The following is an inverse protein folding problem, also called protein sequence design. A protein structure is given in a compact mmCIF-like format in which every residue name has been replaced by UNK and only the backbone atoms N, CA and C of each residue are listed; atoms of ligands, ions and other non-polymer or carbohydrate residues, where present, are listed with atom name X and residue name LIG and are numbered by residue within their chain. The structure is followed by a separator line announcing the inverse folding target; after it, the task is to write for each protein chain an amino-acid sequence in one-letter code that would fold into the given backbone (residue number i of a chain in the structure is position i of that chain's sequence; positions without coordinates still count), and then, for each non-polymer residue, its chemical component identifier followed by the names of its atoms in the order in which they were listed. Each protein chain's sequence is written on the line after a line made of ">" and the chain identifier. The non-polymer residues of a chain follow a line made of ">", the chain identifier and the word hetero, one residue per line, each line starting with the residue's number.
data_IF_992326130616
#
_entry.id   IF_992326130616
#
_cell.length_a   1.000
_cell.length_b   1.000
_cell.length_c   1.000
_cell.angle_alpha   90.00
_cell.angle_beta   90.00
_cell.angle_gamma   90.00
#
_symmetry.space_group_name_H-M   'P 1'
#
loop_
_entity.id
_entity.type
_entity.pdbx_description
1 polymer ?
#
# COMPACT_ATOMS: atom_id res chain seq x y z
N UNK A 1 19.72 42.62 -12.86
CA UNK A 1 19.15 41.23 -12.78
C UNK A 1 18.88 40.71 -11.29
N UNK A 2 18.12 40.86 -10.75
CA UNK A 2 17.64 39.76 -9.94
C UNK A 2 17.43 38.36 -10.02
N UNK A 3 18.47 37.25 -9.98
CA UNK A 3 17.87 36.00 -10.29
C UNK A 3 16.71 35.48 -9.93
N UNK A 4 15.55 34.87 -10.23
CA UNK A 4 14.29 34.23 -10.14
C UNK A 4 15.17 32.88 -9.00
N UNK A 5 15.11 32.66 -7.53
CA UNK A 5 15.40 32.33 -6.79
C UNK A 5 14.24 31.20 -7.45
N UNK A 6 14.70 29.64 -8.65
CA UNK A 6 13.71 29.03 -9.06
C UNK A 6 13.19 27.85 -7.12
N UNK A 7 12.17 28.27 -7.03
CA UNK A 7 11.63 27.14 -5.75
C UNK A 7 11.82 26.00 -6.05
N UNK A 8 12.93 25.26 -5.45
CA UNK A 8 12.98 23.66 -5.58
C UNK A 8 11.29 23.57 -5.12
N UNK A 9 10.61 21.94 -5.97
CA UNK A 9 10.16 21.31 -5.29
C UNK A 9 10.22 21.05 -3.44
N UNK A 10 9.06 20.88 -2.66
CA UNK A 10 9.22 19.58 -1.41
C UNK A 10 9.88 18.50 -2.00
N UNK A 11 10.68 18.07 -0.80
CA UNK A 11 11.18 16.89 -1.13
C UNK A 11 11.89 16.58 -2.20
N UNK A 12 12.82 17.38 -2.71
CA UNK A 12 13.47 16.69 -4.04
C UNK A 12 14.42 15.76 -4.32
N UNK A 13 14.95 14.91 -3.21
CA UNK A 13 15.85 13.93 -3.51
C UNK A 13 14.63 12.72 -3.05
N UNK A 14 13.26 12.46 -3.42
CA UNK A 14 12.49 12.06 -3.16
C UNK A 14 12.70 10.91 -1.92
N UNK A 15 12.79 11.64 -0.56
CA UNK A 15 13.03 10.74 0.00
C UNK A 15 12.13 10.22 1.23
N UNK A 16 11.91 9.07 1.47
CA UNK A 16 10.86 8.57 2.90
C UNK A 16 10.59 9.24 3.49
N UNK A 17 9.59 9.83 3.77
CA UNK A 17 9.63 10.95 4.86
C UNK A 17 8.86 9.81 6.15
N UNK A 18 9.17 10.67 7.30
CA UNK A 18 8.36 10.30 8.69
C UNK A 18 7.85 10.93 9.46
N UNK A 19 6.59 11.32 9.55
CA UNK A 19 5.39 11.69 10.50
C UNK A 19 5.32 12.14 11.73
N UNK A 20 4.70 12.65 12.51
CA UNK A 20 4.43 12.62 14.34
C UNK A 20 3.37 13.70 14.27
N UNK A 21 2.15 12.97 13.89
CA UNK A 21 0.96 13.79 14.20
C UNK A 21 1.02 14.12 15.68
N UNK A 22 0.22 15.22 15.98
CA UNK A 22 -0.36 15.10 17.06
C UNK A 22 -1.60 14.71 17.16
N UNK A 23 -2.42 14.44 18.40
CA UNK A 23 -3.35 14.09 18.40
C UNK A 23 -4.76 15.03 17.96
N UNK A 24 -4.52 16.38 17.63
CA UNK A 24 -5.54 17.02 17.02
C UNK A 24 -5.14 17.07 15.32
N UNK A 25 -4.09 16.87 14.75
CA UNK A 25 -4.01 16.64 13.26
C UNK A 25 -3.89 15.27 13.06
N UNK A 26 -4.09 14.47 13.97
CA UNK A 26 -4.12 12.44 13.91
C UNK A 26 -6.05 12.83 13.54
N UNK A 27 -7.10 13.35 14.13
CA UNK A 27 -8.61 13.91 13.93
C UNK A 27 -8.96 13.69 12.62
N UNK A 28 -8.10 14.47 11.59
CA UNK A 28 -8.89 14.14 10.04
C UNK A 28 -7.64 13.55 9.34
N UNK A 29 -7.85 12.29 9.33
CA UNK A 29 -7.04 11.57 8.22
C UNK A 29 -6.93 12.08 6.76
N UNK A 30 -7.93 12.99 6.26
CA UNK A 30 -7.71 13.46 4.40
C UNK A 30 -6.81 14.69 4.54
N UNK A 31 -7.21 15.48 5.75
CA UNK A 31 -6.66 16.73 6.10
C UNK A 31 -4.99 16.41 6.52
N UNK A 32 -4.36 15.36 7.17
CA UNK A 32 -3.38 14.95 7.11
C UNK A 32 -3.11 14.40 5.95
N UNK A 33 -3.44 13.47 4.99
CA UNK A 33 -2.48 13.00 4.14
C UNK A 33 -2.35 14.40 3.02
N UNK A 34 -3.44 15.34 2.55
CA UNK A 34 -3.07 16.17 2.30
C UNK A 34 -1.86 17.63 2.61
N UNK A 35 -2.09 17.36 3.93
CA UNK A 35 -0.84 18.53 4.73
C UNK A 35 0.62 17.05 4.47
N UNK A 36 0.71 16.18 4.20
CA UNK A 36 1.56 15.09 4.07
C UNK A 36 2.34 14.98 2.62
N UNK A 37 1.45 15.36 1.33
CA UNK A 37 1.18 15.53 0.16
C UNK A 37 2.46 17.19 -0.02
N UNK A 38 1.37 18.15 0.98
CA UNK A 38 2.23 19.52 0.45
C UNK A 38 4.19 19.58 1.21
N UNK A 39 3.99 18.79 1.91
CA UNK A 39 5.60 18.23 2.10
C UNK A 39 6.41 17.15 0.95
N UNK A 40 5.85 17.24 0.07
CA UNK A 40 6.35 16.36 -0.64
C UNK A 40 6.49 14.81 -0.53
N UNK A 41 5.37 14.44 0.57
CA UNK A 41 5.72 13.00 1.10
C UNK A 41 5.70 12.31 -0.20
N UNK A 42 4.30 11.76 -0.94
CA UNK A 42 4.44 11.45 -2.34
C UNK A 42 5.18 11.16 -3.22
N UNK A 43 6.35 12.30 -3.50
CA UNK A 43 7.21 11.72 -4.41
C UNK A 43 8.01 10.59 -4.18
N UNK A 44 8.07 10.24 -2.94
CA UNK A 44 8.97 9.14 -2.55
C UNK A 44 8.38 7.78 -2.67
N UNK A 45 6.96 7.52 -2.80
CA UNK A 45 5.82 6.66 -3.31
C UNK A 45 5.40 5.85 -2.30
N UNK A 46 6.58 6.28 -0.63
CA UNK A 46 5.93 5.53 0.58
C UNK A 46 6.30 6.86 1.60
N UNK A 47 5.79 6.55 2.79
CA UNK A 47 5.77 7.71 3.51
C UNK A 47 4.85 6.46 4.89
N UNK A 48 5.97 6.81 6.00
CA UNK A 48 5.74 6.43 7.56
C UNK A 48 5.02 7.78 8.69
N UNK A 49 4.26 7.19 8.86
CA UNK A 49 3.09 7.69 10.27
C UNK A 49 3.41 7.18 11.64
N UNK A 50 4.04 7.81 12.27
CA UNK A 50 4.23 7.48 13.79
C UNK A 50 2.98 7.87 14.74
N UNK A 51 1.85 7.26 14.84
CA UNK A 51 0.43 8.03 15.62
C UNK A 51 0.78 8.41 17.25
N UNK A 52 0.33 8.96 17.46
CA UNK A 52 -0.19 10.13 19.22
C UNK A 52 0.41 8.74 19.94
N UNK A 53 1.18 8.69 20.86
CA UNK A 53 1.41 7.78 21.84
C UNK A 53 0.10 7.33 22.36
N UNK A 54 -0.39 8.05 22.71
CA UNK A 54 -2.08 8.24 23.44
C UNK A 54 -2.86 7.24 22.63
N UNK A 55 -2.28 7.34 21.44
CA UNK A 55 -4.03 6.44 20.68
C UNK A 55 -3.11 4.78 20.57
N UNK A 56 -4.55 3.89 20.52
CA UNK A 56 -4.46 2.81 20.12
C UNK A 56 -5.33 2.16 19.30
N UNK A 57 -5.61 1.68 18.42
CA UNK A 57 -6.74 0.76 17.70
C UNK A 57 -6.91 -0.27 18.41
N UNK A 58 -6.61 -0.87 19.69
CA UNK A 58 -6.94 -2.31 20.07
C UNK A 58 -6.97 -1.99 21.55
N UNK A 59 -7.44 -2.09 22.28
CA UNK A 59 -7.06 -3.02 24.09
C UNK A 59 -6.12 -3.85 24.22
N UNK A 60 -6.38 -4.94 23.35
CA UNK A 60 -5.77 -5.99 23.42
C UNK A 60 -5.68 -6.97 22.20
N UNK A 61 -4.94 -7.82 22.57
CA UNK A 61 -4.88 -8.71 20.94
C UNK A 61 -5.39 -9.61 21.08
N UNK A 62 -5.45 -10.49 22.57
CA UNK A 62 -5.24 -12.02 23.11
C UNK A 62 -6.42 -12.81 22.20
N UNK A 63 -7.82 -11.77 22.04
CA UNK A 63 -8.78 -13.14 21.31
C UNK A 63 -9.02 -12.86 19.59
N UNK A 64 -7.29 -12.74 19.50
CA UNK A 64 -7.19 -13.20 18.00
C UNK A 64 -6.64 -13.98 17.49
N UNK A 65 -6.18 -15.08 18.48
CA UNK A 65 -5.87 -16.81 18.66
C UNK A 65 -6.60 -17.65 17.95
N UNK A 66 -8.30 -17.14 17.85
CA UNK A 66 -9.14 -18.33 17.54
C UNK A 66 -9.58 -17.71 16.20
N UNK A 67 -8.93 -16.66 15.47
CA UNK A 67 -9.19 -16.31 14.07
C UNK A 67 -8.71 -17.19 13.06
N UNK A 68 -9.55 -17.82 11.98
CA UNK A 68 -8.46 -18.06 10.96
C UNK A 68 -8.56 -17.14 9.90
N UNK A 69 -6.92 -18.15 9.28
CA UNK A 69 -6.46 -17.61 8.13
C UNK A 69 -7.15 -19.21 7.30
N UNK A 70 -7.86 -18.91 6.63
CA UNK A 70 -8.56 -19.74 5.20
C UNK A 70 -7.80 -20.14 4.62
N UNK A 71 -6.89 -19.15 4.18
CA UNK A 71 -6.22 -19.87 2.72
C UNK A 71 -4.11 -19.20 2.76
N UNK A 72 -3.49 -19.79 3.80
CA UNK A 72 -2.52 -19.51 3.77
C UNK A 72 -1.41 -19.57 2.91
N UNK A 73 -0.72 -18.76 2.00
CA UNK A 73 0.04 -18.96 1.23
C UNK A 73 1.27 -19.16 1.62
N UNK A 74 2.05 -20.44 0.42
CA UNK A 74 2.97 -20.65 0.63
C UNK A 74 4.25 -20.54 -0.28
N UNK A 75 5.02 -19.66 -0.02
CA UNK A 75 5.60 -18.70 -1.16
C UNK A 75 7.09 -18.97 -1.06
N UNK A 76 7.24 -19.63 -2.52
CA UNK A 76 8.06 -20.68 -3.64
C UNK A 76 9.08 -19.08 -4.34
N UNK A 77 9.98 -19.19 -3.89
CA UNK A 77 10.56 -18.48 -4.67
C UNK A 77 12.21 -18.86 -5.64
N UNK A 78 11.61 -18.89 -6.91
CA UNK A 78 12.96 -19.39 -7.95
C UNK A 78 13.61 -17.90 -8.38
N UNK A 79 15.01 -18.26 -9.07
CA UNK A 79 15.84 -17.51 -9.31
C UNK A 79 17.32 -17.23 -8.50
N UNK A 80 18.49 -16.20 -9.30
CA UNK A 80 19.24 -15.92 -9.15
C UNK A 80 19.62 -14.19 -9.05
N UNK A 81 20.76 -13.89 -8.59
CA UNK A 81 21.84 -12.49 -8.63
C UNK A 81 20.92 -11.53 -8.57
N UNK A 82 19.57 -11.14 -7.51
CA UNK A 82 18.83 -10.69 -7.77
C UNK A 82 17.98 -10.08 -8.31
N UNK A 83 17.33 -11.48 -9.13
CA UNK A 83 16.24 -11.05 -9.63
C UNK A 83 15.46 -12.59 -9.80
N UNK A 84 13.88 -12.92 -9.37
CA UNK A 84 13.46 -13.94 -8.76
C UNK A 84 12.02 -13.44 -9.01
N UNK A 85 11.45 -14.67 -9.24
CA UNK A 85 10.12 -15.04 -9.48
C UNK A 85 9.25 -15.67 -8.00
N UNK A 86 8.39 -15.56 -7.01
CA UNK A 86 7.46 -15.79 -6.34
C UNK A 86 6.62 -16.35 -7.08
N UNK A 87 6.32 -17.97 -6.19
CA UNK A 87 4.73 -18.40 -7.03
C UNK A 87 4.33 -18.96 -5.66
N UNK A 88 2.89 -18.43 -4.88
CA UNK A 88 2.10 -18.72 -3.93
C UNK A 88 1.12 -20.30 -4.08
N UNK A 89 1.87 -20.91 -2.92
CA UNK A 89 0.91 -22.32 -3.07
C UNK A 89 -0.08 -22.25 -2.04
N UNK A 90 -1.56 -21.88 -2.31
CA UNK A 90 -2.10 -22.18 -1.11
C UNK A 90 -2.54 -23.46 -0.34
N UNK A 91 -2.13 -23.58 0.95
CA UNK A 91 -2.20 -24.13 2.14
C UNK A 91 -3.76 -24.32 2.83
N UNK A 92 -3.79 -25.43 3.55
CA UNK A 92 -4.89 -25.59 4.29
C UNK A 92 -5.30 -24.53 5.48
N UNK A 93 -6.40 -24.07 5.75
CA UNK A 93 -7.18 -23.09 6.68
C UNK A 93 -6.14 -23.75 8.01
N UNK A 94 -5.83 -22.88 8.81
CA UNK A 94 -5.02 -22.60 10.39
C UNK A 94 -6.09 -21.64 10.83
N UNK A 95 -5.53 -21.77 12.08
CA UNK A 95 -5.85 -19.98 12.94
C UNK A 95 -4.50 -19.38 13.62
N UNK A 96 -4.63 -18.21 13.91
CA UNK A 96 -3.69 -17.67 14.18
C UNK A 96 -2.65 -17.84 15.35
N UNK A 97 -3.59 -18.95 15.98
CA UNK A 97 -2.29 -19.74 17.43
C UNK A 97 -1.79 -20.47 16.51
N UNK A 98 -2.40 -21.59 16.01
CA UNK A 98 -1.30 -22.41 14.74
C UNK A 98 -0.26 -21.59 14.22
N UNK A 99 -0.67 -20.99 13.49
CA UNK A 99 0.28 -19.75 12.73
C UNK A 99 1.46 -19.08 13.20
N UNK A 100 1.11 -18.84 14.36
CA UNK A 100 2.13 -18.32 15.64
C UNK A 100 3.03 -19.30 15.73
N UNK A 101 2.68 -20.32 16.38
CA UNK A 101 3.53 -21.45 16.90
C UNK A 101 3.99 -22.26 15.82
N UNK A 102 3.59 -22.19 14.53
CA UNK A 102 4.85 -22.28 13.36
C UNK A 102 6.09 -21.49 13.06
N UNK A 103 5.34 -20.27 12.93
CA UNK A 103 5.96 -18.73 13.15
C UNK A 103 7.46 -18.80 13.59
N UNK A 104 6.92 -19.20 15.01
CA UNK A 104 8.17 -19.51 15.89
C UNK A 104 9.22 -20.64 16.36
N UNK A 105 8.62 -21.71 15.52
CA UNK A 105 9.25 -22.91 15.26
C UNK A 105 11.06 -22.66 14.68
N UNK A 106 11.67 -23.66 15.19
CA UNK A 106 13.07 -23.46 14.89
C UNK A 106 13.16 -23.33 13.30
N UNK A 107 12.22 -24.19 12.65
CA UNK A 107 12.09 -23.85 11.24
C UNK A 107 11.84 -23.17 10.16
N UNK A 108 11.22 -21.96 11.06
CA UNK A 108 10.75 -20.65 10.56
C UNK A 108 10.92 -19.32 11.03
N UNK A 109 11.86 -19.39 12.07
CA UNK A 109 12.05 -18.57 13.28
C UNK A 109 12.75 -17.53 12.57
N UNK A 110 12.85 -15.91 12.87
CA UNK A 110 14.13 -15.26 12.60
C UNK A 110 15.49 -16.23 12.56
N UNK A 111 16.17 -15.65 12.38
CA UNK A 111 18.07 -15.85 12.35
C UNK A 111 18.22 -14.94 13.28
N UNK A 112 19.11 -15.30 14.05
CA UNK A 112 20.02 -14.28 15.00
C UNK A 112 20.76 -13.16 14.15
N UNK A 113 20.41 -11.86 14.09
CA UNK A 113 21.34 -11.46 13.91
C UNK A 113 21.40 -9.66 14.52
N UNK A 114 22.21 -8.89 14.53
CA UNK A 114 22.67 -7.71 15.07
C UNK A 114 21.91 -6.36 15.17
N UNK A 115 21.48 -6.66 13.76
CA UNK A 115 20.67 -5.21 13.13
C UNK A 115 19.65 -5.37 11.88
N UNK A 116 19.10 -4.20 11.30
CA UNK A 116 18.40 -4.55 10.54
C UNK A 116 18.44 -5.10 8.87
N UNK A 117 19.72 -4.71 8.59
CA UNK A 117 21.21 -4.48 7.47
C UNK A 117 21.34 -5.46 7.52
N UNK A 118 21.64 -6.66 8.47
CA UNK A 118 22.06 -7.93 8.66
C UNK A 118 21.40 -8.93 8.27
N UNK A 119 19.72 -8.29 8.99
CA UNK A 119 18.46 -9.22 8.24
C UNK A 119 18.23 -8.63 6.75
N UNK A 120 18.75 -7.74 6.71
CA UNK A 120 17.89 -7.77 4.72
C UNK A 120 18.97 -8.39 3.65
N UNK A 121 20.61 -8.67 4.63
CA UNK A 121 21.39 -9.36 4.10
C UNK A 121 21.15 -10.81 3.81
N UNK A 122 20.38 -11.36 5.27
CA UNK A 122 20.30 -12.90 5.54
C UNK A 122 18.45 -12.67 4.35
N UNK A 123 18.01 -12.18 4.59
CA UNK A 123 17.02 -12.39 3.92
C UNK A 123 17.46 -12.94 1.88
N UNK A 124 17.69 -11.54 1.63
CA UNK A 124 18.44 -11.72 0.43
C UNK A 124 19.34 -13.01 -0.19
N UNK A 125 19.83 -13.49 1.03
CA UNK A 125 21.06 -14.87 0.50
C UNK A 125 20.14 -15.63 0.58
N UNK A 126 19.29 -15.99 1.04
CA UNK A 126 18.02 -17.18 1.94
C UNK A 126 17.12 -17.03 1.27
N UNK A 127 16.49 -16.32 0.18
CA UNK A 127 14.84 -15.78 -0.01
C UNK A 127 14.49 -17.21 -1.07
N UNK A 128 15.27 -17.85 -2.08
CA UNK A 128 15.15 -19.34 -2.30
C UNK A 128 14.64 -20.63 -1.63
N UNK A 129 15.52 -20.45 -0.11
CA UNK A 129 15.30 -21.50 0.21
C UNK A 129 14.06 -21.79 1.41
N UNK A 130 13.73 -22.99 1.80
CA UNK A 130 12.91 -22.99 2.80
C UNK A 130 11.45 -21.12 2.34
N UNK A 131 10.73 -21.96 1.80
CA UNK A 131 9.36 -21.31 1.45
C UNK A 131 8.65 -21.05 2.63
N UNK A 132 8.23 -19.36 3.02
CA UNK A 132 7.46 -19.31 4.35
C UNK A 132 6.38 -19.30 3.95
N UNK A 133 5.13 -19.70 4.73
CA UNK A 133 3.95 -19.16 4.76
C UNK A 133 3.28 -18.05 5.12
N UNK A 134 2.46 -17.53 4.10
CA UNK A 134 1.78 -16.03 4.54
C UNK A 134 0.28 -16.22 4.49
N UNK A 135 0.10 -15.43 5.86
CA UNK A 135 -1.30 -15.78 6.14
C UNK A 135 -1.97 -14.45 5.36
N UNK A 136 -2.00 -14.36 4.14
CA UNK A 136 -2.50 -12.78 3.61
C UNK A 136 -3.56 -12.81 3.46
N UNK A 137 -4.04 -11.70 2.47
CA UNK A 137 -5.83 -10.83 2.46
C UNK A 137 -6.84 -11.87 3.38
N UNK A 138 -6.90 -11.83 3.83
CA UNK A 138 -7.85 -11.92 5.56
C UNK A 138 -8.77 -11.04 5.28
N UNK A 139 -10.00 -11.34 5.11
CA UNK A 139 -11.12 -10.49 5.63
C UNK A 139 -11.41 -9.94 6.69
N UNK A 140 -11.09 -8.75 7.44
CA UNK A 140 -11.48 -8.48 8.23
C UNK A 140 -11.02 -6.90 9.18
N UNK A 141 -11.21 -6.30 10.12
CA UNK A 141 -10.76 -5.46 10.63
C UNK A 141 -10.54 -5.93 12.41
N UNK A 142 -9.45 -5.68 13.01
CA UNK A 142 -9.14 -6.03 14.45
C UNK A 142 -9.40 -4.89 14.97
N UNK A 143 -9.71 -3.29 14.47
CA UNK A 143 -9.98 -2.09 14.97
C UNK A 143 -10.56 -2.79 16.29
N UNK A 144 -10.97 -2.08 17.12
CA UNK A 144 -12.02 -2.03 18.37
C UNK A 144 -13.03 -1.00 17.74
N UNK A 145 -14.28 -1.03 18.45
CA UNK A 145 -15.42 -0.34 18.08
C UNK A 145 -15.34 0.73 18.55
N UNK A 146 -15.86 2.38 18.15
CA UNK A 146 -15.79 3.31 18.49
C UNK A 146 -14.28 3.74 18.16
N UNK A 147 -13.60 3.54 17.63
CA UNK A 147 -11.73 3.96 17.30
C UNK A 147 -12.68 4.42 15.72
N UNK A 148 -12.69 5.97 15.99
CA UNK A 148 -12.79 6.88 14.30
C UNK A 148 -11.52 7.30 13.73
N UNK A 149 -10.52 7.41 14.77
CA UNK A 149 -9.52 8.00 13.98
C UNK A 149 -9.02 7.21 12.87
N UNK A 150 -7.81 7.32 11.79
CA UNK A 150 -7.50 6.38 10.99
C UNK A 150 -7.79 5.05 11.28
N UNK A 151 -9.26 4.68 11.26
CA UNK A 151 -9.71 3.03 11.46
C UNK A 151 -9.78 2.70 9.79
N UNK A 152 -9.34 1.89 9.36
CA UNK A 152 -8.77 1.48 8.32
C UNK A 152 -10.46 0.86 7.58
N UNK A 153 -11.18 0.31 8.33
CA UNK A 153 -12.54 -0.01 7.88
C UNK A 153 -13.32 1.16 7.04
N UNK A 154 -12.75 2.37 7.83
CA UNK A 154 -13.69 4.04 7.49
C UNK A 154 -13.08 4.92 7.62
N UNK A 155 -11.92 4.60 6.59
CA UNK A 155 -11.07 6.29 6.29
C UNK A 155 -11.74 7.38 5.76
N UNK A 156 -13.36 7.38 5.02
CA UNK A 156 -14.06 8.39 4.74
C UNK A 156 -13.57 8.94 3.68
N UNK A 157 -13.10 8.34 2.71
CA UNK A 157 -12.48 9.13 1.72
C UNK A 157 -13.27 9.18 0.33
N UNK A 158 -12.81 9.59 -0.89
CA UNK A 158 -13.53 9.60 -2.03
C UNK A 158 -14.00 8.09 -2.58
N UNK A 159 -13.07 7.19 -2.61
CA UNK A 159 -13.52 5.73 -2.78
C UNK A 159 -14.47 4.90 -2.45
N UNK A 160 -15.19 5.77 -0.93
CA UNK A 160 -16.07 4.80 -0.32
C UNK A 160 -17.45 5.14 -0.72
N UNK A 161 -17.39 6.35 -1.85
CA UNK A 161 -18.61 6.95 -2.54
C UNK A 161 -18.92 5.75 -3.59
N UNK A 162 -18.29 4.58 -4.04
CA UNK A 162 -18.49 3.31 -4.68
C UNK A 162 -19.71 2.27 -3.73
N UNK A 163 -19.24 2.45 -2.73
CA UNK A 163 -20.19 1.47 -1.56
C UNK A 163 -21.42 2.15 -0.78
N UNK A 164 -21.08 3.77 -0.94
CA UNK A 164 -22.28 4.35 -0.07
C UNK A 164 -23.52 4.95 -0.85
N UNK A 165 -22.80 4.95 -2.33
CA UNK A 165 -23.81 5.75 -3.45
C UNK A 165 -24.32 4.92 -3.86
N UNK A 166 -23.26 4.15 -4.75
CA UNK A 166 -23.67 2.75 -5.58
C UNK A 166 -23.62 1.60 -5.23
N UNK A 167 -23.50 0.99 -4.14
CA UNK A 167 -23.41 0.00 -3.52
C UNK A 167 -22.20 -1.38 -3.95
N UNK A 168 -21.36 -0.88 -4.51
CA UNK A 168 -19.97 -1.52 -5.14
C UNK A 168 -19.22 -1.55 -4.10
N UNK A 169 -18.93 -2.95 -3.93
CA UNK A 169 -18.11 -3.56 -2.94
C UNK A 169 -16.81 -3.98 -3.35
N UNK A 170 -15.73 -3.46 -3.65
CA UNK A 170 -14.90 -4.44 -4.33
C UNK A 170 -13.61 -5.07 -2.93
N UNK A 171 -13.26 -6.23 -2.75
CA UNK A 171 -13.03 -6.94 -1.73
C UNK A 171 -11.63 -6.69 -1.59
N UNK A 172 -10.86 -6.11 -0.41
CA UNK A 172 -9.48 -5.95 -0.11
C UNK A 172 -9.16 -4.10 -0.50
N UNK A 173 -9.89 -3.54 -1.61
CA UNK A 173 -10.00 -2.01 -1.83
C UNK A 173 -10.76 -1.64 -1.10
N UNK A 174 -12.02 -1.95 -1.00
CA UNK A 174 -12.90 -1.05 -0.22
C UNK A 174 -13.39 -1.78 1.42
N UNK A 175 -12.71 -2.62 1.15
CA UNK A 175 -12.94 -3.77 3.19
C UNK A 175 -11.51 -3.90 3.58
N UNK A 176 -10.88 -4.00 4.01
CA UNK A 176 -9.67 -4.04 5.41
C UNK A 176 -9.15 -5.46 4.77
N UNK A 177 -8.16 -5.72 4.50
CA UNK A 177 -7.76 -7.25 4.92
C UNK A 177 -6.40 -6.89 6.34
N UNK A 178 -6.33 -8.61 6.49
CA UNK A 178 -5.53 -8.25 7.20
C UNK A 178 -4.11 -9.35 6.68
N UNK A 179 -3.30 -9.42 7.28
CA UNK A 179 -1.87 -9.67 6.78
C UNK A 179 -1.30 -10.28 8.05
N UNK A 180 -1.03 -11.93 8.34
CA UNK A 180 -0.29 -12.36 8.81
C UNK A 180 0.92 -12.80 8.85
N UNK A 181 2.22 -12.17 8.97
CA UNK A 181 3.65 -12.60 8.79
C UNK A 181 4.31 -13.47 9.31
N UNK A 182 5.31 -14.03 8.87
CA UNK A 182 6.28 -14.91 9.45
C UNK A 182 8.03 -14.71 8.71
N UNK A 183 8.82 -14.94 9.12
CA UNK A 183 10.22 -14.33 8.73
C UNK A 183 10.46 -14.36 7.22
N UNK A 184 10.68 -13.90 6.41
CA UNK A 184 10.58 -14.24 5.01
C UNK A 184 9.65 -14.07 4.11
N UNK A 185 8.33 -13.89 4.95
CA UNK A 185 6.77 -13.42 4.07
C UNK A 185 7.24 -12.39 3.56
N UNK A 186 7.24 -11.94 1.96
CA UNK A 186 7.24 -11.84 0.73
C UNK A 186 6.16 -10.67 0.20
N UNK A 187 6.38 -9.29 0.28
CA UNK A 187 5.34 -8.85 -0.53
C UNK A 187 6.21 -8.27 -1.94
N UNK A 188 6.46 -8.88 -2.94
CA UNK A 188 6.87 -8.46 -4.21
C UNK A 188 6.60 -6.83 -5.02
N UNK A 189 7.15 -6.47 -5.87
CA UNK A 189 7.19 -5.32 -6.34
C UNK A 189 5.75 -5.25 -6.69
N UNK A 190 5.31 -3.91 -6.39
CA UNK A 190 3.88 -3.72 -7.33
C UNK A 190 3.41 -2.47 -7.09
N UNK A 191 2.53 -1.75 -7.74
CA UNK A 191 1.32 -0.50 -7.27
C UNK A 191 0.49 -1.36 -6.85
N UNK A 192 -0.07 -0.34 -6.60
CA UNK A 192 -1.85 -0.88 -5.77
C UNK A 192 -2.48 -1.36 -7.12
N UNK A 193 -3.86 -2.12 -6.72
CA UNK A 193 -4.95 -2.13 -7.47
C UNK A 193 -5.45 -0.55 -7.99
N UNK A 194 -5.73 -0.20 -9.42
CA UNK A 194 -6.08 1.31 -10.24
C UNK A 194 -5.11 2.25 -9.42
N UNK A 195 -3.68 1.78 -9.76
CA UNK A 195 -2.86 2.67 -8.66
C UNK A 195 -3.47 3.91 -7.43
N UNK A 196 -4.31 3.23 -7.23
CA UNK A 196 -4.69 3.71 -6.04
C UNK A 196 -4.05 3.83 -4.04
N UNK A 197 -3.62 4.89 -3.36
CA UNK A 197 -3.43 4.90 -2.37
C UNK A 197 -3.55 2.94 -1.78
N UNK A 198 -2.59 3.08 -0.69
CA UNK A 198 -3.10 2.14 0.55
C UNK A 198 -2.52 2.93 1.53
N UNK A 199 -3.05 2.13 2.46
CA UNK A 199 -2.76 2.52 4.12
C UNK A 199 -2.45 1.19 4.81
N UNK A 200 -1.93 0.69 6.05
CA UNK A 200 -1.04 -0.44 6.63
C UNK A 200 -0.63 0.43 7.29
N UNK A 201 -0.93 -0.46 8.82
CA UNK A 201 -0.55 -0.69 10.27
C UNK A 201 -0.23 -1.96 10.51
N UNK A 202 0.86 -1.71 11.17
CA UNK A 202 1.02 -3.35 12.07
C UNK A 202 0.88 -3.40 13.73
N UNK A 203 -0.31 -3.88 13.27
CA UNK A 203 -0.81 -4.21 14.90
C UNK A 203 -0.17 -4.42 16.13
N UNK A 204 0.89 -5.69 15.76
CA UNK A 204 1.80 -6.26 16.63
C UNK A 204 2.41 -6.71 16.06
N UNK A 205 3.73 -7.42 16.78
CA UNK A 205 5.19 -8.59 16.64
C UNK A 205 6.35 -7.97 15.79
N UNK A 206 6.40 -8.76 15.11
CA UNK A 206 7.90 -7.97 14.25
C UNK A 206 7.61 -7.22 12.99
N UNK A 207 8.90 -6.65 12.93
CA UNK A 207 8.77 -5.25 11.94
C UNK A 207 8.71 -5.98 10.98
N UNK A 208 8.17 -5.13 9.49
CA UNK A 208 8.41 -4.89 8.11
C UNK A 208 9.02 -3.98 7.88
N UNK A 209 9.76 -4.69 6.61
CA UNK A 209 11.08 -3.28 5.78
C UNK A 209 10.19 -3.45 4.38
N UNK A 210 10.39 -2.24 4.17
CA UNK A 210 9.79 -1.51 2.72
C UNK A 210 11.02 -1.31 1.95
N UNK A 211 10.49 -1.66 0.75
CA UNK A 211 11.47 -0.41 -0.48
C UNK A 211 10.66 -0.27 -1.09
N UNK A 212 11.17 1.33 -2.07
CA UNK A 212 10.23 2.20 -2.34
C UNK A 212 10.94 2.65 -3.97
N UNK A 213 10.38 2.68 -4.88
CA UNK A 213 10.44 3.53 -6.26
C UNK A 213 9.57 4.83 -6.43
N UNK A 214 10.11 5.77 -6.57
CA UNK A 214 9.33 7.13 -6.46
C UNK A 214 8.48 6.78 -7.81
N UNK A 215 7.37 7.54 -7.80
CA UNK A 215 6.29 7.36 -9.15
C UNK A 215 7.08 8.03 -10.13
N UNK A 216 7.58 8.96 -9.90
CA UNK A 216 8.66 10.27 -10.92
C UNK A 216 9.77 9.06 -11.49
N UNK A 217 10.22 7.41 -10.84
CA UNK A 217 11.09 6.59 -11.97
C UNK A 217 10.40 5.21 -11.84
N UNK A 218 8.85 5.23 -11.69
CA UNK A 218 7.89 4.22 -11.86
C UNK A 218 8.51 3.77 -13.63
N UNK A 219 8.53 4.02 -14.13
CA UNK A 219 8.37 3.74 -15.86
C UNK A 219 9.76 3.09 -15.83
N UNK A 220 11.27 3.51 -15.25
CA UNK A 220 12.18 2.62 -15.19
C UNK A 220 12.87 1.66 -14.10
N UNK A 221 11.55 1.13 -13.52
CA UNK A 221 11.67 0.11 -13.10
C UNK A 221 10.90 -1.26 -13.92
N UNK A 222 9.52 -0.45 -14.64
CA UNK A 222 8.62 -1.42 -15.08
C UNK A 222 9.85 -1.58 -16.72
N UNK A 223 10.47 -0.70 -17.42
CA UNK A 223 11.97 -0.84 -18.36
C UNK A 223 12.70 -2.35 -17.90
N UNK A 224 13.42 -1.73 -16.82
CA UNK A 224 14.21 -3.09 -16.25
C UNK A 224 13.19 -4.17 -15.91
N UNK A 225 11.87 -4.04 -15.57
CA UNK A 225 11.95 -5.68 -15.19
C UNK A 225 11.28 -6.34 -16.42
N UNK A 226 10.89 -5.44 -17.61
CA UNK A 226 10.59 -5.69 -18.77
C UNK A 226 11.41 -6.51 -19.71
N UNK A 227 12.85 -6.43 -19.39
CA UNK A 227 13.75 -7.12 -20.07
C UNK A 227 14.63 -8.04 -19.43
N UNK A 228 14.67 -8.18 -17.95
CA UNK A 228 15.00 -9.24 -17.28
C UNK A 228 13.54 -10.56 -17.22
N UNK A 229 12.61 -10.16 -17.32
CA UNK A 229 11.40 -11.24 -17.95
C UNK A 229 10.45 -10.92 -18.73
N UNK A 230 10.88 -11.21 -20.14
CA UNK A 230 10.82 -11.06 -21.24
C UNK A 230 9.42 -11.91 -21.55
N UNK A 231 9.37 -13.06 -21.30
CA UNK A 231 8.25 -13.77 -21.24
C UNK A 231 6.92 -13.78 -20.72
N UNK A 232 7.15 -13.65 -19.18
CA UNK A 232 6.41 -12.92 -18.52
C UNK A 232 5.30 -10.79 -18.61
N UNK A 233 6.26 -10.60 -19.67
CA UNK A 233 5.78 -9.50 -20.25
C UNK A 233 4.89 -9.84 -21.83
N UNK A 234 5.79 -10.77 -22.29
CA UNK A 234 5.01 -11.25 -23.51
C UNK A 234 3.17 -11.92 -23.00
N UNK A 235 3.45 -12.43 -21.89
CA UNK A 235 2.22 -12.67 -21.75
C UNK A 235 1.45 -11.87 -20.91
N UNK A 236 1.60 -11.06 -20.56
CA UNK A 236 1.28 -9.40 -19.92
C UNK A 236 2.11 -7.93 -19.37
N UNK A 237 1.35 -7.25 -20.32
CA UNK A 237 2.68 -5.98 -20.53
C UNK A 237 1.83 -5.05 -19.03
N UNK A 238 1.43 -5.71 -18.23
CA UNK A 238 1.26 -5.52 -16.68
C UNK A 238 1.69 -6.60 -15.36
N UNK A 239 2.49 -7.49 -16.02
CA UNK A 239 2.67 -8.50 -15.04
C UNK A 239 3.59 -8.23 -13.90
N UNK A 240 3.56 -7.13 -13.32
CA UNK A 240 4.24 -6.40 -12.18
C UNK A 240 3.11 -6.71 -11.31
N UNK A 241 1.79 -6.19 -11.50
CA UNK A 241 0.80 -6.52 -11.01
C UNK A 241 0.46 -8.48 -10.56
N UNK A 242 0.83 -9.11 -10.60
CA UNK A 242 0.85 -10.52 -10.71
C UNK A 242 1.48 -10.70 -9.12
N UNK A 243 2.14 -9.28 -8.63
CA UNK A 243 2.69 -9.66 -7.49
C UNK A 243 3.52 -10.67 -7.56
N UNK A 244 4.17 -11.18 -8.31
CA UNK A 244 5.16 -12.26 -8.25
C UNK A 244 7.02 -11.82 -8.21
N UNK A 245 7.22 -10.48 -8.51
CA UNK A 245 8.49 -10.44 -9.40
C UNK A 245 9.31 -9.42 -8.48
N UNK A 246 10.49 -9.99 -8.29
CA UNK A 246 11.06 -9.20 -6.96
C UNK A 246 12.73 -9.30 -7.54
N UNK A 247 12.85 -7.58 -7.44
CA UNK A 247 13.97 -7.31 -7.51
C UNK A 247 15.09 -6.79 -6.48
N UNK A 248 16.45 -7.13 -5.71
CA UNK A 248 16.82 -6.93 -4.55
C UNK A 248 17.81 -5.60 -4.62
N UNK A 249 17.89 -4.55 -3.59
CA UNK A 249 18.57 -3.20 -3.56
C UNK A 249 19.72 -3.89 -4.36
N UNK A 250 20.31 -4.91 -4.41
CA UNK A 250 21.83 -4.51 -5.35
C UNK A 250 21.85 -4.53 -6.53
N UNK A 251 20.50 -5.29 -7.32
CA UNK A 251 19.95 -5.15 -9.10
C UNK A 251 19.46 -3.61 -8.99
N UNK A 252 18.62 -3.08 -8.03
CA UNK A 252 18.19 -1.48 -8.26
C UNK A 252 19.51 -1.01 -8.69
N UNK A 253 20.27 -0.98 -7.54
CA UNK A 253 21.14 -0.42 -7.25
C UNK A 253 22.79 -0.32 -8.65
N UNK A 254 22.45 -1.64 -9.28
CA UNK A 254 23.73 -1.71 -10.54
C UNK A 254 22.96 -1.63 -11.97
N UNK A 255 21.41 -1.09 -12.01
CA UNK A 255 20.95 -0.98 -13.06
C UNK A 255 20.62 0.89 -12.80
N UNK A 256 21.10 1.43 -12.00
CA UNK A 256 20.67 2.86 -11.75
C UNK A 256 19.33 3.36 -11.54
N UNK A 257 18.45 2.31 -10.83
CA UNK A 257 17.09 2.07 -10.28
C UNK A 257 17.06 3.53 -9.30
N UNK A 258 16.28 4.48 -9.07
CA UNK A 258 16.85 5.00 -7.62
C UNK A 258 15.32 4.76 -6.78
N UNK A 259 15.58 3.78 -5.59
CA UNK A 259 14.99 3.39 -4.58
C UNK A 259 15.18 4.05 -2.96
N UNK A 260 14.32 3.51 -2.23
CA UNK A 260 14.67 3.90 -1.18
C UNK A 260 13.85 2.70 -0.02
N UNK A 261 14.00 2.96 1.24
CA UNK A 261 14.06 1.83 2.16
C UNK A 261 14.00 2.21 3.47
N UNK A 262 12.68 1.60 4.53
CA UNK A 262 12.50 2.25 5.63
C UNK A 262 11.92 0.51 6.34
N UNK A 263 12.18 0.41 7.79
CA UNK A 263 11.42 -0.20 8.36
C UNK A 263 10.62 0.07 9.12
N UNK A 264 9.10 -0.56 9.19
CA UNK A 264 8.25 -0.11 9.87
C UNK A 264 8.05 -1.33 11.19
N UNK A 265 7.46 -0.42 11.98
CA UNK A 265 7.65 -1.41 13.26
C UNK A 265 6.25 -1.44 13.63
N UNK A 266 5.74 -1.96 14.66
CA UNK A 266 4.32 -2.07 15.65
C UNK A 266 4.00 -0.88 16.30
N UNK A 267 2.89 -0.68 15.89
CA UNK A 267 2.21 0.42 16.52
C UNK A 267 2.50 1.56 14.76
N UNK A 268 2.85 1.66 13.99
CA UNK A 268 3.09 2.43 12.96
C UNK A 268 2.51 2.13 12.00
N UNK A 269 1.66 3.17 11.00
CA UNK A 269 1.32 3.60 9.82
C UNK A 269 2.09 3.77 8.61
N UNK A 270 2.59 2.99 7.50
CA UNK A 270 2.65 3.43 6.56
C UNK A 270 1.93 3.48 5.26
N UNK A 271 2.02 4.58 4.55
CA UNK A 271 1.16 4.90 2.99
C UNK A 271 1.85 4.97 1.68
N UNK A 272 1.40 4.30 0.66
CA UNK A 272 1.78 4.03 -0.36
C UNK A 272 1.12 5.13 -1.03
N UNK A 273 1.47 6.01 -1.87
CA UNK A 273 1.00 6.68 -2.82
C UNK A 273 0.71 6.06 -4.12
N UNK A 274 -0.52 6.93 -5.30
CA UNK A 274 -0.46 6.77 -6.50
C UNK A 274 0.76 6.08 -7.42
N UNK A 275 0.81 4.97 -7.99
CA UNK A 275 1.87 4.77 -8.85
C UNK A 275 3.48 4.52 -7.79
N UNK A 276 3.12 4.59 -6.33
CA UNK A 276 4.20 4.53 -6.12
C UNK A 276 4.81 2.85 -5.77
N UNK A 277 5.99 2.27 -6.99
CA UNK A 277 6.35 1.29 -6.45
C UNK A 277 6.65 0.71 -5.39
N UNK A 278 6.28 -0.58 -4.36
CA UNK A 278 6.74 -0.84 -3.15
C UNK A 278 6.95 -2.42 -3.45
N UNK A 279 7.89 -2.84 -3.01
CA UNK A 279 7.97 -4.39 -2.10
C UNK A 279 8.89 -4.59 -0.96
N UNK A 280 8.83 -5.54 -0.18
CA UNK A 280 9.06 -6.05 0.73
C UNK A 280 8.94 -7.31 1.47
N UNK A 281 9.35 -7.29 2.82
CA UNK A 281 9.91 -8.75 3.88
C UNK A 281 8.99 -8.30 4.91
N UNK A 282 8.90 -9.35 5.64
CA UNK A 282 8.39 -9.15 7.31
C UNK A 282 9.53 -10.40 7.77
N UNK A 283 10.28 -9.43 8.95
CA UNK A 283 10.96 -9.64 10.06
C UNK A 283 10.90 -10.64 11.03
N UNK A 284 9.56 -11.36 10.89
CA UNK A 284 9.01 -12.26 12.18
C UNK A 284 7.27 -12.41 12.12
N UNK A 285 6.98 -13.27 13.62
CA UNK A 285 6.02 -13.01 13.08
C UNK A 285 5.00 -12.12 13.87
N UNK A 286 3.84 -11.15 12.44
CA UNK A 286 3.39 -10.13 12.70
C UNK A 286 1.65 -9.82 12.57
N UNK A 287 1.19 -9.37 12.36
CA UNK A 287 0.20 -8.80 12.06
C UNK A 287 -0.12 -7.02 11.66
N UNK A 288 -0.67 -6.94 10.40
CA UNK A 288 -0.88 -5.93 9.60
C UNK A 288 -1.95 -5.97 9.54
N UNK A 289 -2.81 -4.86 9.50
CA UNK A 289 -3.64 -4.67 8.62
C UNK A 289 -3.83 -3.41 7.03
N UNK A 290 -4.75 -3.80 6.06
CA UNK A 290 -4.32 -2.55 4.64
C UNK A 290 -5.68 -2.72 4.23
N UNK A 291 -5.56 -1.34 3.81
CA UNK A 291 -6.95 -1.21 2.80
C UNK A 291 -6.22 0.10 1.30
N UNK A 292 -7.15 0.20 0.84
CA UNK A 292 -6.75 1.07 -0.60
C UNK A 292 -7.41 2.18 -0.06
N UNK A 293 -7.23 3.71 -0.62
CA UNK A 293 -7.97 4.52 -0.42
C UNK A 293 -7.51 5.92 -1.42
N UNK A 294 -8.68 6.98 -1.83
CA UNK A 294 -8.35 7.37 -3.13
C UNK A 294 -8.45 8.95 -2.37
N UNK A 295 -7.74 9.66 -3.09
CA UNK A 295 -8.03 11.59 -3.10
C UNK A 295 -8.30 11.86 -4.11
N UNK A 296 -8.34 13.55 -4.35
CA UNK A 296 -8.63 13.75 -5.92
C UNK A 296 -7.88 13.69 -6.97
N UNK A 297 -6.55 13.71 -6.00
CA UNK A 297 -4.96 13.50 -7.25
C UNK A 297 -5.22 11.99 -7.68
N UNK A 298 -5.47 11.13 -7.24
CA UNK A 298 -5.50 9.81 -7.43
C UNK A 298 -6.53 9.68 -8.95
N UNK A 299 -7.76 10.51 -9.20
CA UNK A 299 -8.45 10.14 -10.92
C UNK A 299 -7.81 10.05 -11.38
N UNK A 300 -6.66 11.30 -11.87
CA UNK A 300 -5.61 11.44 -13.02
C UNK A 300 -5.34 10.11 -13.20
N UNK A 301 -4.55 9.32 -11.97
CA UNK A 301 -3.63 8.10 -11.77
C UNK A 301 -4.27 6.69 -12.64
N UNK A 302 -5.92 6.74 -11.71
CA UNK A 302 -6.95 5.50 -12.57
C UNK A 302 -7.47 5.67 -13.28
N UNK A 303 -7.64 7.05 -14.44
CA UNK A 303 -7.87 6.80 -15.82
C UNK A 303 -6.59 6.38 -16.40
N UNK A 304 -6.13 6.68 -16.12
CA UNK A 304 -4.82 5.89 -17.09
C UNK A 304 -3.94 4.79 -17.06
N UNK A 305 -4.25 4.50 -15.72
CA UNK A 305 -3.98 2.89 -15.06
C UNK A 305 -4.02 1.98 -15.88
N UNK A 306 -2.91 0.90 -16.43
CA UNK A 306 -2.41 0.09 -17.22
C UNK A 306 -3.47 -1.11 -16.21
N UNK A 307 -3.87 -1.74 -16.51
CA UNK A 307 -4.60 -2.85 -16.17
C UNK A 307 -3.84 -4.53 -16.51
N UNK A 308 -4.12 -5.46 -15.61
CA UNK A 308 -3.56 -6.93 -16.06
C UNK A 308 -4.59 -7.15 -17.55
N UNK A 309 -4.30 -7.89 -18.41
CA UNK A 309 -4.80 -8.53 -19.25
C UNK A 309 -5.02 -10.05 -19.29
N UNK A 310 -4.34 -10.59 -18.64
CA UNK A 310 -4.48 -11.82 -18.94
C UNK A 310 -4.68 -13.03 -17.70
N UNK A 311 -5.85 -11.98 -16.91
CA UNK A 311 -6.56 -12.96 -15.52
C UNK A 311 -7.79 -12.24 -15.27
N UNK A 312 -8.85 -12.78 -15.50
CA UNK A 312 -10.17 -12.78 -15.15
C UNK A 312 -10.56 -12.05 -13.80
N UNK A 313 -10.34 -11.93 -12.97
CA UNK A 313 -10.41 -11.71 -11.80
C UNK A 313 -9.48 -10.10 -11.46
N UNK A 314 -9.55 -9.08 -12.37
CA UNK A 314 -8.74 -8.07 -12.14
C UNK A 314 -9.78 -6.80 -11.56
N UNK A 315 -9.10 -6.32 -10.48
CA UNK A 315 -9.99 -5.35 -9.91
C UNK A 315 -9.97 -3.73 -10.96
N UNK A 316 -11.52 -3.91 -11.20
CA UNK A 316 -11.69 -2.37 -11.90
C UNK A 316 -12.46 -1.74 -11.73
N UNK A 317 -12.00 -0.16 -11.52
CA UNK A 317 -13.07 0.66 -10.47
C UNK A 317 -13.63 1.75 -12.00
N UNK A 318 -15.29 1.76 -11.54
CA UNK A 318 -15.69 2.36 -12.92
C UNK A 318 -15.15 3.95 -12.73
N UNK A 319 -14.55 4.50 -13.08
CA UNK A 319 -13.86 5.87 -13.47
C UNK A 319 -14.96 6.87 -13.96
N UNK A 320 -16.14 6.39 -14.49
CA UNK A 320 -17.03 7.12 -15.32
C UNK A 320 -17.59 8.31 -13.60
N UNK A 321 -18.08 7.43 -12.89
CA UNK A 321 -18.29 8.14 -11.45
C UNK A 321 -17.50 9.52 -11.05
N UNK A 322 -15.82 8.89 -11.08
CA UNK A 322 -15.33 9.82 -10.35
C UNK A 322 -14.80 10.82 -11.14
N UNK A 323 -14.77 10.81 -12.36
CA UNK A 323 -14.64 12.02 -13.86
C UNK A 323 -15.81 12.68 -13.91
N UNK A 324 -16.92 12.21 -13.83
CA UNK A 324 -17.75 13.42 -14.08
C UNK A 324 -18.73 14.08 -12.66
N UNK A 325 -18.14 13.74 -11.56
CA UNK A 325 -18.33 14.33 -10.35
C UNK A 325 -17.29 15.19 -10.22
N UNK A 326 -16.22 14.80 -9.97
CA UNK A 326 -14.52 15.94 -9.83
C UNK A 326 -13.94 16.48 -10.80
N UNK A 327 -14.42 15.88 -11.64
CA UNK A 327 -13.25 16.71 -13.34
C UNK A 327 -14.64 17.17 -13.92
N UNK A 328 -16.22 17.53 -13.83
CA UNK A 328 -17.13 17.67 -14.94
C UNK A 328 -16.44 17.98 -16.06
N UNK A 329 -15.43 19.51 -16.09
CA UNK A 329 -15.47 20.20 -17.06
C UNK A 329 -14.21 19.36 -18.30
N UNK A 330 -14.18 18.13 -17.77
CA UNK A 330 -13.09 17.27 -18.34
C UNK A 330 -14.17 15.97 -19.15
N UNK A 331 -14.83 15.80 -18.31
CA UNK A 331 -15.97 14.30 -18.31
C UNK A 331 -16.04 13.94 -20.28
N UNK A 332 -16.60 15.05 -20.76
CA UNK A 332 -16.78 14.87 -22.25
C UNK A 332 -15.78 14.31 -22.98
N UNK A 333 -14.36 15.24 -22.81
CA UNK A 333 -13.19 15.16 -23.64
C UNK A 333 -12.42 13.80 -23.02
N UNK A 334 -12.88 13.54 -21.66
CA UNK A 334 -12.26 12.03 -21.42
C UNK A 334 -12.93 10.53 -21.95
N UNK A 335 -14.83 11.12 -22.21
CA UNK A 335 -15.24 9.64 -22.89
C UNK A 335 -14.94 9.81 -24.33
N UNK A 336 -14.62 10.72 -24.65
CA UNK A 336 -13.98 10.49 -26.49
C UNK A 336 -12.72 10.63 -26.71
N UNK A 337 -11.75 10.00 -25.25
CA UNK A 337 -10.50 9.65 -25.19
C UNK A 337 -9.68 10.69 -25.69
N UNK A 338 -10.00 12.24 -25.62
CA UNK A 338 -9.25 13.37 -26.08
C UNK A 338 -8.62 14.04 -24.61
N UNK A 339 -8.89 13.65 -23.96
CA UNK A 339 -8.51 13.88 -22.21
C UNK A 339 -6.53 13.88 -22.34
N UNK A 340 -6.04 14.12 -23.00
CA UNK A 340 -4.74 14.21 -22.87
C UNK A 340 -3.40 14.62 -21.96
N UNK A 341 -3.93 15.09 -20.78
CA UNK A 341 -3.31 15.43 -19.45
C UNK A 341 -2.03 14.80 -18.97
N UNK A 342 -1.01 15.20 -18.59
CA UNK A 342 0.27 14.45 -18.42
C UNK A 342 -0.03 14.19 -16.71
N UNK A 343 0.10 13.25 -16.01
CA UNK A 343 0.36 13.31 -14.66
C UNK A 343 1.78 14.00 -14.41
N UNK A 344 1.64 15.33 -13.67
CA UNK A 344 3.10 15.63 -13.28
C UNK A 344 2.55 14.75 -11.37
N UNK A 345 4.29 14.19 -11.89
CA UNK A 345 4.34 13.61 -9.97
C UNK A 345 4.65 14.06 -9.00
N UNK A 346 5.13 15.31 -9.36
CA UNK A 346 5.47 16.58 -8.08
C UNK A 346 4.01 17.01 -7.37
N UNK A 347 3.24 17.44 -8.33
CA UNK A 347 1.86 18.13 -8.11
C UNK A 347 1.27 17.52 -6.56
N UNK A 348 0.77 18.19 -5.46
CA UNK A 348 0.25 17.55 -4.56
C UNK A 348 -1.15 17.44 -4.61
N UNK A 349 -1.96 16.44 -3.68
CA UNK A 349 -3.37 16.66 -3.97
C UNK A 349 -3.63 18.23 -3.39
N UNK A 350 -4.76 18.91 -4.19
CA UNK A 350 -5.57 19.65 -4.19
C UNK A 350 -6.53 19.84 -2.52
N UNK A 351 -6.20 20.81 -1.83
CA UNK A 351 -6.76 20.68 -0.27
C UNK A 351 -8.24 20.95 -0.08
N UNK A 352 -8.74 21.79 -1.24
CA UNK A 352 -10.16 21.01 -1.38
C UNK A 352 -11.14 21.74 -2.60
N UNK A 353 -11.53 20.89 -2.89
CA UNK A 353 -12.91 21.67 -3.55
C UNK A 353 -14.35 21.94 -2.82
N UNK A 354 -14.46 22.74 -2.90
CA UNK A 354 -15.89 23.40 -2.06
C UNK A 354 -17.14 22.26 -1.82
N UNK A 355 -17.39 21.84 -2.78
CA UNK A 355 -17.84 20.49 -2.87
C UNK A 355 -17.44 18.96 -2.29
N UNK A 356 -15.59 19.32 -1.73
CA UNK A 356 -15.68 17.88 -1.17
C UNK A 356 -15.81 18.12 0.44
N UNK A 357 -15.71 18.88 0.63
CA UNK A 357 -15.58 19.87 2.27
C UNK A 357 -17.29 19.69 2.71
N UNK A 358 -18.24 19.63 1.64
CA UNK A 358 -19.79 20.14 1.94
C UNK A 358 -20.09 18.57 1.65
N UNK A 359 -19.20 17.52 0.75
CA UNK A 359 -19.53 16.11 0.93
C UNK A 359 -18.96 15.46 2.07
N UNK A 360 -17.96 15.82 2.47
CA UNK A 360 -17.23 15.44 4.09
C UNK A 360 -18.24 15.53 5.19
N UNK A 361 -18.86 17.19 5.33
CA UNK A 361 -19.43 17.23 6.52
C UNK A 361 -20.77 16.40 6.27
N UNK A 362 -21.54 16.64 4.95
CA UNK A 362 -22.90 15.86 4.76
C UNK A 362 -22.84 13.92 5.32
N UNK A 363 -21.69 13.74 4.63
CA UNK A 363 -21.72 12.33 5.54
C UNK A 363 -21.04 11.92 6.76
N UNK A 364 -20.24 13.13 7.52
CA UNK A 364 -19.85 12.90 8.86
C UNK A 364 -21.59 12.70 9.51
N UNK A 365 -22.45 13.98 9.36
CA UNK A 365 -23.62 14.24 9.89
C UNK A 365 -24.62 12.95 9.82
N UNK A 366 -24.72 12.11 8.47
CA UNK A 366 -25.15 10.70 8.42
C UNK A 366 -24.97 9.40 9.27
N UNK A 367 -23.95 9.12 9.40
CA UNK A 367 -23.14 8.27 10.51
C UNK A 367 -23.77 9.25 11.34
N UNK A 368 -23.77 10.01 12.08
CA UNK A 368 -24.23 10.50 13.65
C UNK A 368 -25.68 10.21 13.70
N UNK A 369 -26.21 10.67 12.78
CA UNK A 369 -27.80 10.09 13.07
C UNK A 369 -28.50 8.74 12.68
N UNK A 370 -27.16 7.76 12.39
CA UNK A 370 -27.42 6.43 12.26
C UNK A 370 -26.77 5.49 13.72
N UNK A 371 -26.03 6.56 14.16
CA UNK A 371 -25.63 5.97 15.89
C UNK A 371 -26.48 6.09 16.64
N UNK A 372 -27.47 7.07 16.50
CA UNK A 372 -28.12 7.63 17.55
C UNK A 372 -29.39 7.04 17.59
N UNK A 373 -29.67 5.70 16.81
CA UNK A 373 -31.06 4.59 16.78
C UNK A 373 -30.26 3.84 17.05
#
# INVERSE_FOLDING_TARGET
>A
MAGARMNKPPNPGCKIMTFRPTMDEFKDFNKYISYMESKGAHRAGVAKVIPPKEWKPRQNYDAIDDMVIPAPLEQTVFGKAGFYVQYNTPRKPMTVKEYRQLANSDRYRTPKHENFEELEREYWKNITFRAPLYGADVNGSIFDEGVDQWNIAHLNTILDILKNEYGISVEGVTTPYLYFGMWKTTFPWHTEDMDLYSINYVHFGEPKSWYAVSPEHGKQLECLAQGFFPTNFQECNSFLRHKLTLLSPNTLKKYGIPFNRITQEAGEFMITFPYGYHAGFNHGFNCAESTNFATLRWIDYGKVCNLCTCRNNVVEIPMDIFVKRFQPNRYQLWKENMDLYPIDHIKSTPTSMSEIETWMQKNKTKKRLLSRR
#
